data_IF_056233817954
#
_entry.id   IF_056233817954
#
_cell.length_a   1.000
_cell.length_b   1.000
_cell.length_c   1.000
_cell.angle_alpha   90.00
_cell.angle_beta   90.00
_cell.angle_gamma   90.00
#
_symmetry.space_group_name_H-M   'P 1'
#
loop_
_entity.id
_entity.type
_entity.pdbx_description
1 polymer ?
#
# COMPACT_ATOMS: atom_id res chain seq x y z
N UNK A 1 -21.89 23.35 8.15
CA UNK A 1 -20.76 21.99 8.68
C UNK A 1 -20.37 21.80 7.19
N UNK A 2 -18.82 22.25 6.99
CA UNK A 2 -18.27 21.62 5.30
C UNK A 2 -18.44 20.08 5.69
N UNK A 3 -19.07 18.85 4.90
CA UNK A 3 -18.79 17.42 4.33
C UNK A 3 -17.28 17.87 4.08
N UNK A 4 -16.42 17.49 4.39
CA UNK A 4 -15.19 17.09 3.95
C UNK A 4 -15.18 15.65 3.40
N UNK A 5 -15.79 15.49 1.89
CA UNK A 5 -15.38 14.23 1.18
C UNK A 5 -14.17 13.81 1.65
N UNK A 6 -14.65 12.28 2.49
CA UNK A 6 -13.58 11.59 3.55
C UNK A 6 -12.53 10.73 2.54
N UNK A 7 -11.67 11.34 2.12
CA UNK A 7 -11.03 10.40 1.16
C UNK A 7 -10.09 9.61 2.44
N UNK A 8 -9.92 8.74 1.76
CA UNK A 8 -8.80 7.48 2.18
C UNK A 8 -7.45 8.05 1.75
N UNK A 9 -6.81 7.39 3.34
CA UNK A 9 -6.03 7.49 2.90
C UNK A 9 -5.14 6.66 2.22
N UNK A 10 -3.95 7.51 1.44
CA UNK A 10 -3.05 6.65 0.84
C UNK A 10 -1.86 6.07 1.16
N UNK A 11 -1.42 4.79 1.18
CA UNK A 11 -0.39 4.27 1.45
C UNK A 11 0.75 3.32 0.61
N UNK A 12 1.99 4.23 0.70
CA UNK A 12 2.65 3.47 -0.25
C UNK A 12 3.75 2.12 0.39
N UNK A 13 3.86 1.34 -0.32
CA UNK A 13 4.94 0.04 0.30
C UNK A 13 6.10 -0.27 -1.09
N UNK A 14 7.40 -0.01 -1.04
CA UNK A 14 8.26 0.00 -1.54
C UNK A 14 8.64 -1.56 -0.83
N UNK A 15 9.38 -2.01 -2.06
CA UNK A 15 9.94 -3.70 -1.65
C UNK A 15 11.00 -3.58 -3.30
N UNK A 16 12.25 -4.27 -2.97
CA UNK A 16 12.99 -4.72 -4.10
C UNK A 16 12.47 -6.10 -5.21
N UNK A 17 11.39 -6.80 -4.18
CA UNK A 17 10.39 -7.32 -5.72
C UNK A 17 9.28 -7.55 -4.80
N UNK A 18 8.53 -8.94 -5.69
CA UNK A 18 7.39 -9.75 -5.18
C UNK A 18 7.00 -10.14 -3.67
N UNK A 19 7.87 -10.10 -3.10
CA UNK A 19 8.04 -10.53 -1.89
C UNK A 19 7.42 -9.78 -0.78
N UNK A 20 7.45 -8.67 -0.63
CA UNK A 20 6.75 -7.65 -0.10
C UNK A 20 5.47 -8.07 -0.10
N UNK A 21 4.82 -8.41 -1.20
CA UNK A 21 3.03 -8.63 -1.62
C UNK A 21 2.25 -9.21 -0.36
N UNK A 22 3.25 -10.03 0.31
CA UNK A 22 2.47 -10.74 1.75
C UNK A 22 2.46 -9.97 2.75
N UNK A 23 3.61 -8.88 2.83
CA UNK A 23 3.45 -7.08 3.92
C UNK A 23 2.13 -6.42 3.20
N UNK A 24 1.61 -6.11 2.09
CA UNK A 24 0.64 -6.00 1.66
C UNK A 24 -0.55 -6.18 1.55
N UNK A 25 -0.38 -7.33 1.64
CA UNK A 25 -1.72 -8.34 1.53
C UNK A 25 -2.12 -8.50 3.44
N UNK A 26 -1.13 -8.37 4.45
CA UNK A 26 -1.26 -7.97 5.78
C UNK A 26 -1.62 -6.65 6.08
N UNK A 27 -1.35 -5.72 5.67
CA UNK A 27 -1.98 -4.56 5.67
C UNK A 27 -3.62 -4.24 5.57
N UNK A 28 -3.82 -4.52 4.17
CA UNK A 28 -5.25 -5.05 3.63
C UNK A 28 -5.75 -5.64 4.58
N UNK A 29 -5.47 -6.68 5.25
CA UNK A 29 -6.49 -7.01 6.14
C UNK A 29 -6.87 -6.68 7.51
N UNK A 30 -5.55 -5.77 8.05
CA UNK A 30 -5.26 -5.27 9.11
C UNK A 30 -6.10 -3.64 8.92
N UNK A 31 -5.95 -3.22 7.78
CA UNK A 31 -6.91 -1.77 7.37
C UNK A 31 -6.99 -1.40 6.39
N UNK A 32 -8.57 -2.13 5.91
CA UNK A 32 -9.59 -2.40 4.84
C UNK A 32 -9.81 -0.49 4.28
N UNK A 33 -9.48 0.24 5.15
CA UNK A 33 -9.86 1.81 4.60
C UNK A 33 -8.80 2.40 4.03
N UNK A 34 -7.81 1.72 3.79
CA UNK A 34 -6.94 2.54 3.07
C UNK A 34 -6.38 1.99 1.23
N UNK A 35 -6.10 3.12 0.83
CA UNK A 35 -5.43 3.06 -0.74
C UNK A 35 -3.77 2.88 -0.82
N UNK A 36 -4.09 1.37 -1.22
CA UNK A 36 -2.33 1.02 -1.22
C UNK A 36 -1.79 1.21 -2.46
N UNK A 37 -0.63 1.25 -2.88
CA UNK A 37 0.04 1.45 -3.84
C UNK A 37 1.52 1.24 -3.61
N UNK A 38 2.40 -0.17 -3.99
CA UNK A 38 3.13 -1.57 -3.96
C UNK A 38 4.01 -0.69 -5.53
N UNK A 39 5.11 -0.32 -4.77
CA UNK A 39 6.12 -0.15 -5.68
C UNK A 39 7.23 -1.14 -5.63
N UNK A 40 7.57 -2.02 -7.14
CA UNK A 40 9.02 -2.92 -6.63
C UNK A 40 10.04 -2.20 -7.24
N UNK A 41 11.34 -2.38 -6.94
CA UNK A 41 12.78 -2.11 -7.29
C UNK A 41 13.27 -2.96 -8.34
N UNK A 42 12.37 -4.06 -9.09
CA UNK A 42 12.71 -4.86 -9.49
C UNK A 42 13.99 -4.98 -10.50
N UNK A 43 14.37 -4.43 -10.89
CA UNK A 43 15.67 -3.75 -11.65
C UNK A 43 17.21 -3.61 -11.04
N UNK A 44 17.03 -3.72 -9.53
CA UNK A 44 17.62 -3.90 -8.58
C UNK A 44 17.21 -5.13 -7.52
N UNK A 45 16.66 -5.95 -7.86
CA UNK A 45 16.82 -7.23 -7.43
C UNK A 45 17.78 -8.30 -7.02
N UNK A 46 18.07 -9.14 -5.92
CA UNK A 46 18.96 -10.00 -6.43
C UNK A 46 18.32 -11.08 -7.32
#
# INVERSE_FOLDING_TARGET
MAHRSASRPTVGVFDSGVGGLTVLAAIRRACSSLDLVYVADSGNAP
#
